data_IF_081413564784
#
_entry.id   IF_081413564784
#
_cell.length_a   1.000
_cell.length_b   1.000
_cell.length_c   1.000
_cell.angle_alpha   90.00
_cell.angle_beta   90.00
_cell.angle_gamma   90.00
#
_symmetry.space_group_name_H-M   'P 1'
#
loop_
_entity.id
_entity.type
_entity.pdbx_description
1 polymer ?
#
# COMPACT_ATOMS: atom_id res chain seq x y z
N UNK A 1 9.38 -11.02 15.33
CA UNK A 1 10.34 -10.03 16.08
C UNK A 1 11.61 -10.95 16.51
N UNK A 2 11.62 -11.95 16.91
CA UNK A 2 12.73 -13.15 17.25
C UNK A 2 13.63 -13.26 15.92
N UNK A 3 12.85 -13.67 14.79
CA UNK A 3 13.01 -14.07 13.77
C UNK A 3 13.93 -12.79 12.52
N UNK A 4 13.71 -11.88 12.68
CA UNK A 4 14.12 -10.24 12.93
C UNK A 4 15.63 -10.11 13.08
N UNK A 5 15.41 -10.16 14.41
CA UNK A 5 16.95 -9.74 15.45
C UNK A 5 17.57 -10.91 14.91
N UNK A 6 17.10 -12.19 14.89
CA UNK A 6 18.28 -13.03 14.37
C UNK A 6 18.79 -12.84 13.26
N UNK A 7 18.22 -12.10 12.17
CA UNK A 7 18.51 -12.03 11.01
C UNK A 7 19.50 -10.83 11.11
N UNK A 8 19.30 -9.89 11.92
CA UNK A 8 19.75 -8.81 12.26
C UNK A 8 21.69 -9.07 12.86
N UNK A 9 21.20 -9.76 13.84
CA UNK A 9 22.61 -10.17 14.55
C UNK A 9 23.31 -11.61 13.17
N UNK A 10 22.75 -11.91 12.10
CA UNK A 10 23.24 -12.90 11.36
C UNK A 10 24.09 -11.49 10.05
N UNK A 11 23.37 -10.45 9.49
CA UNK A 11 23.96 -9.66 9.14
C UNK A 11 24.69 -8.51 9.06
N UNK A 12 25.48 -8.62 10.75
CA UNK A 12 26.05 -7.61 11.24
C UNK A 12 27.26 -6.81 10.59
N UNK A 13 27.97 -7.84 9.78
CA UNK A 13 28.86 -7.68 8.50
C UNK A 13 28.71 -6.78 7.34
N UNK A 14 27.49 -6.19 6.89
CA UNK A 14 26.86 -5.43 6.60
C UNK A 14 26.67 -3.82 6.57
N UNK A 15 26.82 -3.84 7.91
CA UNK A 15 26.40 -2.48 8.69
C UNK A 15 24.34 -2.58 8.77
N UNK A 16 24.39 -1.42 9.67
CA UNK A 16 23.06 -0.88 9.11
C UNK A 16 22.20 -0.63 7.81
N UNK A 17 21.23 -0.27 6.60
CA UNK A 17 21.16 0.27 5.69
C UNK A 17 21.46 1.39 5.47
N UNK A 18 21.61 2.10 4.75
CA UNK A 18 21.64 3.97 4.99
C UNK A 18 20.36 3.95 4.75
N UNK A 19 20.46 5.16 4.83
CA UNK A 19 18.68 5.93 5.00
C UNK A 19 18.00 5.33 5.49
N UNK A 20 17.66 3.78 6.05
CA UNK A 20 16.37 3.04 6.33
C UNK A 20 15.84 3.82 7.77
N UNK A 21 16.14 4.28 8.89
CA UNK A 21 15.85 4.91 10.04
C UNK A 21 15.35 6.52 9.37
N UNK A 22 15.60 6.56 8.46
CA UNK A 22 15.14 8.24 7.71
C UNK A 22 14.09 8.11 6.80
N UNK A 23 13.94 7.14 5.71
CA UNK A 23 12.99 6.75 4.97
C UNK A 23 11.54 6.21 5.74
N UNK A 24 12.15 5.18 6.62
CA UNK A 24 11.00 4.68 7.87
C UNK A 24 10.39 5.67 8.78
N UNK A 25 10.69 6.70 8.92
CA UNK A 25 10.46 8.04 9.70
C UNK A 25 10.08 8.96 8.82
N UNK A 26 10.31 9.58 8.09
CA UNK A 26 9.57 10.26 7.08
C UNK A 26 8.02 9.08 6.42
N UNK A 27 8.27 8.31 6.05
CA UNK A 27 7.25 7.36 5.80
C UNK A 27 5.84 7.76 6.66
N UNK A 28 6.47 7.13 8.00
CA UNK A 28 5.64 7.33 8.91
C UNK A 28 5.07 8.54 9.42
N UNK A 29 5.76 9.67 9.70
CA UNK A 29 5.43 10.90 10.15
C UNK A 29 4.36 11.17 8.61
N UNK A 30 4.68 11.49 7.35
CA UNK A 30 3.98 11.73 6.41
C UNK A 30 2.25 11.30 6.27
N UNK A 31 2.75 9.53 6.48
CA UNK A 31 1.32 8.78 6.26
C UNK A 31 0.20 9.15 7.40
N UNK A 32 0.76 9.29 8.62
CA UNK A 32 -0.15 9.80 9.79
C UNK A 32 -0.36 11.08 9.89
N UNK A 33 0.41 11.90 9.48
CA UNK A 33 -0.02 13.65 9.37
C UNK A 33 -1.38 13.63 8.06
N UNK A 34 -0.83 13.57 6.85
CA UNK A 34 -1.56 13.55 6.06
C UNK A 34 -3.28 12.53 5.95
N UNK A 35 -3.31 11.71 6.59
CA UNK A 35 -4.38 10.93 7.40
C UNK A 35 -4.81 11.69 8.32
N UNK A 36 -4.48 12.38 9.60
CA UNK A 36 -5.07 12.98 10.52
C UNK A 36 -5.82 14.63 9.67
N UNK A 37 -4.54 14.63 8.59
CA UNK A 37 -5.31 16.21 8.15
C UNK A 37 -6.43 15.63 6.94
N UNK A 38 -6.34 14.63 6.50
CA UNK A 38 -7.90 14.15 5.66
C UNK A 38 -8.97 14.09 6.46
N UNK A 39 -8.67 13.39 7.31
CA UNK A 39 -9.79 12.77 8.28
C UNK A 39 -10.51 14.03 9.23
N UNK A 40 -9.80 15.39 9.27
CA UNK A 40 -10.25 16.62 9.74
C UNK A 40 -10.86 17.66 8.95
N UNK A 41 -10.29 17.44 7.68
CA UNK A 41 -11.06 18.10 6.36
C UNK A 41 -12.30 17.34 5.98
N UNK A 42 -12.21 15.94 6.57
CA UNK A 42 -13.71 15.22 5.97
C UNK A 42 -15.13 15.27 6.76
N UNK A 43 -14.06 15.46 8.19
CA UNK A 43 -14.91 16.28 9.16
C UNK A 43 -15.60 17.81 8.81
N UNK A 44 -14.86 18.20 8.93
CA UNK A 44 -15.12 19.96 8.61
C UNK A 44 -15.75 20.15 7.59
N UNK A 45 -15.96 19.29 6.46
CA UNK A 45 -16.23 19.24 5.43
C UNK A 45 -18.02 19.25 5.14
N UNK A 46 -18.22 17.62 5.69
CA UNK A 46 -19.48 17.30 6.29
C UNK A 46 -20.26 18.20 7.27
N UNK A 47 -19.48 18.77 7.90
CA UNK A 47 -20.54 19.53 8.79
C UNK A 47 -20.79 21.12 8.64
N UNK A 48 -19.65 21.60 7.78
CA UNK A 48 -20.06 23.10 6.45
C UNK A 48 -21.10 22.20 5.74
N UNK A 49 -21.32 21.22 4.87
CA UNK A 49 -22.36 21.02 4.56
C UNK A 49 -23.84 21.02 5.04
N UNK A 50 -23.55 20.49 6.48
CA UNK A 50 -24.58 20.40 7.46
C UNK A 50 -25.19 21.59 7.15
N UNK A 51 -24.10 22.49 7.83
CA UNK A 51 -24.78 23.77 8.09
C UNK A 51 -25.50 24.48 6.81
N UNK A 52 -25.13 24.28 5.95
CA UNK A 52 -25.74 24.98 5.18
C UNK A 52 -27.04 24.60 3.90
N UNK A 53 -27.25 22.75 4.67
CA UNK A 53 -28.67 22.35 4.00
C UNK A 53 -29.52 22.16 5.15
N UNK A 54 -29.49 22.34 6.53
CA UNK A 54 -30.02 22.53 8.06
C UNK A 54 -31.46 23.19 7.17
N UNK A 55 -32.61 23.11 7.65
CA UNK A 55 -33.35 24.20 8.05
C UNK A 55 -33.25 24.69 9.44
N UNK A 56 -34.36 25.87 9.38
CA UNK A 56 -34.03 26.97 10.04
C UNK A 56 -34.25 25.95 11.48
N UNK A 57 -35.39 25.22 12.06
CA UNK A 57 -35.72 24.74 12.83
C UNK A 57 -34.79 23.72 13.79
N UNK A 58 -34.85 22.72 12.78
CA UNK A 58 -33.63 21.52 12.95
C UNK A 58 -32.72 21.90 13.95
N UNK A 59 -32.20 20.97 14.48
CA UNK A 59 -30.80 20.55 15.14
C UNK A 59 -29.34 20.48 14.64
N UNK A 60 -28.33 21.00 14.35
CA UNK A 60 -27.54 21.24 13.20
C UNK A 60 -27.02 19.52 13.46
N UNK A 61 -26.95 19.18 15.38
CA UNK A 61 -25.46 18.01 15.23
C UNK A 61 -26.68 17.24 14.79
N UNK A 62 -27.82 16.79 14.96
CA UNK A 62 -28.86 16.09 15.06
C UNK A 62 -28.68 15.83 12.75
N UNK A 63 -29.05 16.85 12.32
CA UNK A 63 -28.97 16.87 10.79
C UNK A 63 -27.03 16.45 10.50
N UNK A 64 -26.34 16.81 11.12
CA UNK A 64 -24.84 16.31 10.62
C UNK A 64 -24.88 14.95 10.95
N UNK A 65 -25.46 14.31 12.05
CA UNK A 65 -25.11 13.02 12.17
C UNK A 65 -25.98 12.02 11.42
N UNK A 66 -27.32 12.53 11.45
CA UNK A 66 -28.29 11.52 10.91
C UNK A 66 -28.76 11.42 9.29
N UNK A 67 -28.13 13.04 8.83
CA UNK A 67 -28.49 13.39 7.13
C UNK A 67 -27.41 13.20 6.85
N UNK A 68 -26.16 13.65 7.02
CA UNK A 68 -24.96 14.14 6.62
C UNK A 68 -23.79 13.01 6.53
N UNK A 69 -23.37 12.30 7.67
CA UNK A 69 -22.75 11.64 8.59
C UNK A 69 -22.88 10.33 8.17
N UNK A 70 -24.14 9.63 8.80
CA UNK A 70 -24.02 8.37 9.13
C UNK A 70 -26.21 7.89 8.99
N UNK A 71 -26.65 8.33 7.46
CA UNK A 71 -27.80 7.63 7.66
C UNK A 71 -28.22 6.69 7.27
N UNK A 72 -27.54 5.69 6.84
CA UNK A 72 -27.58 4.31 7.03
C UNK A 72 -27.72 3.62 8.55
N UNK A 73 -27.21 4.08 9.47
CA UNK A 73 -26.95 3.50 10.90
C UNK A 73 -28.20 4.62 11.41
N UNK A 74 -28.71 5.66 11.27
CA UNK A 74 -29.51 6.21 12.35
C UNK A 74 -30.99 6.25 11.16
N UNK A 75 -31.12 5.53 10.03
CA UNK A 75 -32.59 4.87 9.72
C UNK A 75 -32.90 3.38 10.71
N UNK A 76 -32.21 2.97 11.30
CA UNK A 76 -32.63 1.91 12.24
C UNK A 76 -32.02 2.25 13.52
N UNK A 77 -31.49 2.85 14.02
CA UNK A 77 -30.81 3.03 15.51
C UNK A 77 -31.74 4.53 15.28
N UNK A 78 -32.07 4.98 16.59
CA UNK A 78 -32.80 6.26 16.91
C UNK A 78 -32.18 7.06 17.52
N UNK A 79 -31.44 8.25 17.16
CA UNK A 79 -30.71 9.49 17.22
C UNK A 79 -30.08 9.59 18.39
N UNK A 80 -28.96 9.87 19.07
CA UNK A 80 -29.36 10.18 20.34
C UNK A 80 -27.48 11.07 20.10
N UNK A 81 -27.41 11.88 20.69
CA UNK A 81 -26.22 12.98 20.96
C UNK A 81 -24.99 12.17 21.22
N UNK A 82 -25.01 11.03 21.93
CA UNK A 82 -23.77 9.94 22.61
C UNK A 82 -23.52 9.31 21.13
N UNK A 83 -24.48 8.65 20.85
CA UNK A 83 -24.14 7.83 20.22
C UNK A 83 -23.61 8.07 18.61
N UNK A 84 -23.95 9.15 17.93
CA UNK A 84 -23.61 10.27 17.20
C UNK A 84 -22.05 10.41 17.35
N UNK A 85 -21.26 11.03 18.78
CA UNK A 85 -20.08 11.47 19.02
C UNK A 85 -19.50 9.73 18.91
N UNK A 86 -20.00 8.45 19.48
CA UNK A 86 -19.19 7.21 19.45
C UNK A 86 -19.29 6.99 17.77
N UNK A 87 -20.15 7.49 17.12
CA UNK A 87 -19.92 6.18 15.72
C UNK A 87 -19.17 7.61 15.16
N UNK A 88 -18.71 8.85 15.40
CA UNK A 88 -17.02 9.79 15.37
C UNK A 88 -16.05 9.27 15.34
N UNK A 89 -16.11 8.59 16.33
CA UNK A 89 -14.42 7.99 17.38
C UNK A 89 -14.25 6.57 16.80
N UNK A 90 -15.06 5.71 16.87
CA UNK A 90 -15.31 4.46 15.00
C UNK A 90 -14.84 4.83 14.22
N UNK A 91 -15.04 6.25 13.67
CA UNK A 91 -14.73 6.76 12.37
C UNK A 91 -13.22 6.90 12.15
N UNK A 92 -13.10 7.59 13.02
CA UNK A 92 -11.97 8.29 13.30
C UNK A 92 -10.47 6.95 13.42
N UNK A 93 -10.93 6.00 14.38
CA UNK A 93 -10.02 4.81 14.86
C UNK A 93 -10.26 4.08 13.42
N UNK A 94 -11.18 3.78 12.44
CA UNK A 94 -11.27 2.37 11.36
C UNK A 94 -10.27 3.59 10.36
N UNK A 95 -9.93 4.89 10.49
CA UNK A 95 -9.41 5.53 9.33
C UNK A 95 -7.89 5.55 9.57
N UNK A 96 -7.59 5.43 10.65
CA UNK A 96 -6.21 5.21 11.33
C UNK A 96 -5.84 3.80 11.25
N UNK A 97 -6.57 2.84 11.63
CA UNK A 97 -6.44 1.66 11.42
C UNK A 97 -6.42 1.01 9.75
N UNK A 98 -6.65 1.49 9.11
CA UNK A 98 -6.46 1.51 7.86
C UNK A 98 -5.40 2.21 7.33
N UNK A 99 -4.90 3.13 7.34
CA UNK A 99 -3.68 3.63 7.10
C UNK A 99 -2.64 2.93 7.94
N UNK A 100 -2.57 2.68 9.55
CA UNK A 100 -1.52 2.03 9.59
C UNK A 100 -1.11 0.29 9.19
N UNK A 101 -2.70 0.09 8.92
CA UNK A 101 -2.29 -1.43 7.83
C UNK A 101 -1.20 -1.24 6.86
N UNK A 102 -1.74 -0.27 6.16
CA UNK A 102 -0.66 -0.02 4.60
C UNK A 102 0.61 0.58 5.53
N UNK A 103 0.85 1.60 6.16
CA UNK A 103 1.98 2.05 6.63
C UNK A 103 2.75 0.98 7.07
N UNK A 104 2.38 -0.37 7.86
CA UNK A 104 3.10 -1.65 9.03
C UNK A 104 3.35 -2.44 7.30
N UNK A 105 2.80 -2.51 7.06
CA UNK A 105 3.13 -3.56 5.63
C UNK A 105 4.16 -2.85 4.75
N UNK A 106 3.66 -1.71 4.34
CA UNK A 106 4.54 -0.89 3.72
C UNK A 106 6.35 -0.88 4.33
N UNK A 107 6.55 -0.51 5.65
CA UNK A 107 7.88 -0.20 6.59
C UNK A 107 8.01 -1.81 6.69
N UNK A 108 7.88 -3.17 6.72
CA UNK A 108 8.10 -4.20 6.33
C UNK A 108 8.75 -4.58 5.27
N UNK A 109 7.98 -4.28 4.00
CA UNK A 109 8.57 -4.13 3.06
C UNK A 109 9.95 -3.03 2.93
N UNK A 110 9.81 -1.93 2.83
CA UNK A 110 11.05 -1.37 3.04
C UNK A 110 12.17 -2.14 3.75
N UNK A 111 12.26 -2.12 4.97
CA UNK A 111 13.13 -3.36 5.48
C UNK A 111 13.42 -4.50 5.18
N UNK A 112 13.08 -5.18 4.43
CA UNK A 112 13.33 -6.17 3.65
C UNK A 112 14.41 -5.67 2.36
N UNK A 113 13.42 -5.12 1.50
CA UNK A 113 13.84 -4.67 0.51
C UNK A 113 15.43 -4.34 0.86
N UNK A 114 15.47 -3.48 1.56
CA UNK A 114 16.80 -2.58 1.80
C UNK A 114 17.88 -3.69 2.29
N UNK A 115 17.50 -4.80 3.13
CA UNK A 115 18.34 -5.70 3.20
C UNK A 115 18.44 -6.78 2.23
N UNK A 116 18.03 -7.01 1.32
CA UNK A 116 18.17 -7.79 -0.25
C UNK A 116 19.38 -6.75 -0.82
N UNK A 117 18.81 -5.74 -1.09
CA UNK A 117 19.65 -4.39 -2.11
C UNK A 117 21.07 -4.53 -1.42
N UNK A 118 21.32 -4.78 0.20
CA UNK A 118 22.59 -5.10 0.30
C UNK A 118 23.22 -6.13 0.13
N UNK A 119 22.56 -7.13 0.03
CA UNK A 119 23.25 -8.14 -0.54
C UNK A 119 23.48 -8.49 -1.95
N UNK A 120 22.36 -7.69 -2.62
CA UNK A 120 22.78 -7.54 -3.87
C UNK A 120 23.84 -6.31 -4.39
N UNK A 121 24.08 -5.49 -3.44
CA UNK A 121 25.34 -4.55 -3.93
C UNK A 121 26.92 -5.40 -3.60
N UNK A 122 26.60 -6.15 -2.68
CA UNK A 122 28.08 -7.06 -2.20
C UNK A 122 28.28 -8.28 -3.38
N UNK A 123 27.27 -8.65 -4.08
CA UNK A 123 27.60 -9.80 -4.97
C UNK A 123 28.22 -8.89 -6.40
N UNK A 124 27.62 -7.65 -6.40
CA UNK A 124 27.90 -6.67 -7.78
C UNK A 124 29.16 -6.45 -7.39
N UNK A 125 29.41 -5.81 -6.22
CA UNK A 125 30.83 -5.71 -5.66
C UNK A 125 31.90 -7.30 -5.90
N UNK A 126 31.51 -8.12 -5.62
CA UNK A 126 32.51 -9.27 -5.93
C UNK A 126 32.32 -9.51 -7.11
N UNK A 127 31.48 -9.51 -7.95
CA UNK A 127 31.60 -9.83 -9.36
C UNK A 127 32.60 -9.45 -10.22
N UNK A 128 32.53 -7.91 -10.08
CA UNK A 128 33.71 -6.56 -10.07
C UNK A 128 34.99 -6.99 -10.01
N UNK A 129 35.24 -7.39 -8.49
CA UNK A 129 36.34 -7.92 -8.08
C UNK A 129 36.85 -9.66 -8.39
N UNK A 130 36.21 -10.12 -9.21
CA UNK A 130 36.22 -11.51 -9.40
C UNK A 130 36.75 -12.15 -8.70
N UNK A 131 36.22 -11.99 -7.22
CA UNK A 131 36.45 -13.36 -5.97
C UNK A 131 35.66 -14.52 -6.55
N UNK A 132 37.45 -15.55 -6.19
CA UNK A 132 37.50 -17.07 -6.33
C UNK A 132 36.54 -17.60 -5.46
N UNK A 133 36.95 -16.96 -3.78
CA UNK A 133 36.97 -17.67 -2.58
C UNK A 133 35.29 -18.13 -2.56
N UNK A 134 35.52 -19.62 -2.62
CA UNK A 134 34.07 -20.27 -2.36
C UNK A 134 33.62 -19.96 -1.09
N UNK A 135 34.13 -20.08 -0.11
CA UNK A 135 33.49 -19.29 1.33
C UNK A 135 32.76 -18.37 1.27
N UNK A 136 33.54 -17.35 0.79
CA UNK A 136 32.46 -15.80 0.79
C UNK A 136 31.35 -16.38 -0.32
N UNK A 137 31.36 -16.63 -1.52
CA UNK A 137 30.36 -17.08 -2.17
C UNK A 137 29.47 -17.83 -1.28
N UNK A 138 29.87 -18.94 -0.71
CA UNK A 138 28.73 -19.46 0.23
C UNK A 138 27.83 -18.70 1.48
N UNK A 139 28.95 -17.79 2.21
CA UNK A 139 28.06 -17.25 3.35
C UNK A 139 27.25 -16.21 2.66
N UNK A 140 27.51 -15.54 1.41
CA UNK A 140 26.69 -14.65 0.98
C UNK A 140 25.45 -15.14 0.69
N UNK A 141 25.28 -16.24 -0.19
CA UNK A 141 23.78 -17.37 -0.32
C UNK A 141 23.31 -17.81 0.77
N UNK A 142 24.56 -18.02 1.64
CA UNK A 142 23.16 -18.42 3.21
C UNK A 142 22.89 -17.10 4.30
N UNK A 143 23.21 -15.73 3.71
CA UNK A 143 22.37 -15.07 3.62
C UNK A 143 21.38 -14.57 3.21
N UNK A 144 21.45 -14.76 1.71
CA UNK A 144 20.57 -14.37 1.22
C UNK A 144 19.07 -15.57 1.41
N UNK A 145 19.59 -16.69 1.43
CA UNK A 145 18.48 -17.74 2.04
C UNK A 145 17.87 -17.54 3.25
N UNK A 146 18.70 -16.68 4.36
CA UNK A 146 18.01 -16.44 5.70
C UNK A 146 17.07 -15.32 5.05
N UNK A 147 17.31 -14.42 4.45
CA UNK A 147 16.46 -13.63 4.20
C UNK A 147 15.52 -14.07 3.63
N UNK A 148 14.99 -14.63 2.13
CA UNK A 148 14.44 -15.68 1.74
C UNK A 148 13.08 -16.53 3.03
N UNK A 149 14.31 -16.74 4.33
CA UNK A 149 13.14 -17.65 5.09
C UNK A 149 12.34 -16.37 5.75
N UNK A 150 13.39 -15.53 6.12
CA UNK A 150 12.74 -14.45 6.75
C UNK A 150 11.51 -13.90 5.79
N UNK A 151 11.37 -13.62 4.88
CA UNK A 151 10.67 -12.73 4.70
C UNK A 151 9.33 -13.79 3.48
N UNK A 152 9.67 -15.15 3.73
CA UNK A 152 8.21 -16.06 3.82
C UNK A 152 7.32 -16.10 5.07
N UNK A 153 8.27 -16.13 6.38
CA UNK A 153 7.87 -16.08 7.83
C UNK A 153 6.89 -14.70 7.80
N UNK A 154 7.07 -13.54 7.23
CA UNK A 154 7.16 -12.56 7.06
C UNK A 154 5.72 -12.57 6.37
N UNK A 155 5.24 -12.76 5.52
CA UNK A 155 4.41 -13.20 4.21
C UNK A 155 3.85 -14.02 4.94
N UNK A 156 3.99 -15.61 5.56
CA UNK A 156 2.74 -15.79 6.91
C UNK A 156 1.86 -15.30 7.54
N UNK A 157 2.33 -14.23 8.19
CA UNK A 157 2.15 -13.69 9.23
C UNK A 157 1.08 -12.43 8.35
N UNK A 158 1.35 -11.63 7.71
CA UNK A 158 1.01 -10.23 7.25
C UNK A 158 0.20 -10.24 5.99
N UNK A 159 -0.05 -12.20 5.29
CA UNK A 159 -1.10 -12.45 4.38
C UNK A 159 -2.34 -11.89 4.63
N UNK A 160 -2.99 -12.19 5.42
CA UNK A 160 -4.50 -11.32 6.26
C UNK A 160 -4.44 -9.87 5.91
N UNK A 161 -3.50 -9.77 6.41
CA UNK A 161 -2.89 -7.65 6.51
C UNK A 161 -3.10 -7.09 5.25
N UNK A 162 -2.59 -8.26 4.20
CA UNK A 162 -2.36 -7.68 3.04
C UNK A 162 -3.44 -7.69 2.33
N UNK A 163 -4.41 -9.09 2.24
CA UNK A 163 -5.97 -8.77 1.56
C UNK A 163 -6.53 -7.97 2.00
N UNK A 164 -6.96 -7.67 3.45
CA UNK A 164 -7.72 -6.34 4.16
C UNK A 164 -7.02 -5.15 3.32
N UNK A 165 -6.02 -4.97 2.90
CA UNK A 165 -5.47 -3.95 2.76
C UNK A 165 -5.93 -3.61 1.40
N UNK A 166 -5.70 -4.45 0.38
CA UNK A 166 -5.63 -4.42 -1.18
C UNK A 166 -7.10 -4.54 -0.67
N UNK A 167 -8.06 -5.04 -0.24
CA UNK A 167 -9.89 -5.07 -0.45
C UNK A 167 -9.99 -3.74 0.13
N UNK A 168 -10.01 -3.04 1.13
CA UNK A 168 -10.24 -2.06 1.45
C UNK A 168 -10.12 -0.87 0.31
N UNK A 169 -8.73 -0.97 -0.13
CA UNK A 169 -7.93 0.47 -0.71
C UNK A 169 -8.74 0.07 -2.15
N UNK A 170 -8.84 -0.94 -2.87
CA UNK A 170 -9.66 -0.90 -3.93
C UNK A 170 -11.41 -0.50 -3.90
N UNK A 171 -11.70 -0.62 -2.67
CA UNK A 171 -13.31 0.07 -2.48
C UNK A 171 -13.39 1.28 -2.39
N UNK A 172 -12.44 1.77 -1.20
CA UNK A 172 -12.08 3.35 -1.32
C UNK A 172 -11.77 3.79 -2.42
N UNK A 173 -11.19 3.37 -3.28
CA UNK A 173 -10.91 3.72 -4.86
C UNK A 173 -11.80 3.90 -5.82
N UNK A 174 -12.81 2.52 -5.46
CA UNK A 174 -13.96 2.51 -6.70
C UNK A 174 -14.76 3.40 -6.44
N UNK A 175 -15.21 3.50 -4.93
CA UNK A 175 -16.37 4.55 -3.85
C UNK A 175 -16.18 5.79 -4.50
N UNK A 176 -14.39 6.34 -4.50
CA UNK A 176 -14.22 7.54 -4.52
C UNK A 176 -14.62 7.90 -6.26
N UNK A 177 -14.02 7.35 -7.23
CA UNK A 177 -14.14 7.07 -8.73
C UNK A 177 -15.66 7.20 -9.15
N UNK A 178 -16.36 6.59 -8.58
CA UNK A 178 -18.16 6.78 -8.71
C UNK A 178 -18.59 8.14 -7.97
N UNK A 179 -18.23 8.46 -6.69
CA UNK A 179 -18.33 9.70 -6.40
C UNK A 179 -17.68 11.37 -7.58
N UNK A 180 -16.60 10.58 -8.43
CA UNK A 180 -16.49 11.78 -8.97
C UNK A 180 -17.09 12.45 -10.11
N UNK A 181 -17.78 11.34 -10.87
CA UNK A 181 -19.11 11.24 -11.60
C UNK A 181 -20.22 11.73 -11.24
N UNK A 182 -20.63 12.48 -9.92
CA UNK A 182 -21.56 13.55 -9.48
C UNK A 182 -20.72 14.74 -9.90
N UNK A 183 -21.60 15.40 -10.65
CA UNK A 183 -21.38 16.96 -10.73
C UNK A 183 -21.67 17.33 -9.11
N UNK A 184 -20.09 18.06 -9.57
CA UNK A 184 -19.89 19.26 -7.50
C UNK A 184 -19.49 20.23 -8.42
N UNK A 185 -20.09 21.31 -7.71
CA UNK A 185 -20.62 22.59 -7.82
C UNK A 185 -19.09 23.72 -7.31
N UNK A 186 -19.06 23.14 -5.87
CA UNK A 186 -18.35 23.80 -4.95
C UNK A 186 -16.62 23.48 -5.32
N UNK A 187 -16.05 24.57 -5.82
CA UNK A 187 -14.48 24.32 -6.22
C UNK A 187 -13.86 24.10 -5.02
N UNK A 188 -13.93 24.15 -3.48
CA UNK A 188 -13.30 24.17 -2.37
C UNK A 188 -14.05 22.09 -2.31
N UNK A 189 -14.82 21.78 -2.55
CA UNK A 189 -15.56 20.26 -2.45
C UNK A 189 -14.26 19.50 -3.37
N UNK A 190 -14.31 20.18 -4.62
CA UNK A 190 -13.33 19.40 -6.03
C UNK A 190 -11.87 19.44 -5.57
N UNK A 191 -11.28 20.28 -4.46
CA UNK A 191 -9.99 20.23 -4.65
C UNK A 191 -9.90 19.38 -3.15
N UNK A 192 -10.65 19.29 -2.09
CA UNK A 192 -10.75 18.43 -0.99
C UNK A 192 -10.76 16.78 -2.08
N UNK A 193 -11.35 16.37 -2.70
CA UNK A 193 -11.66 15.26 -3.90
C UNK A 193 -10.83 15.14 -3.95
N UNK A 194 -9.69 15.87 -5.00
CA UNK A 194 -8.59 15.50 -4.95
C UNK A 194 -7.37 15.21 -4.29
N UNK A 195 -7.37 16.03 -3.17
CA UNK A 195 -6.83 15.76 -1.51
C UNK A 195 -7.06 14.56 -1.47
N UNK A 196 -7.71 13.91 -0.83
CA UNK A 196 -8.35 12.51 -0.82
C UNK A 196 -7.94 11.71 -1.73
N UNK A 197 -8.45 11.55 -2.65
CA UNK A 197 -8.48 10.53 -4.03
C UNK A 197 -6.82 10.57 -3.98
N UNK A 198 -6.17 11.44 -4.17
CA UNK A 198 -4.76 11.38 -4.17
C UNK A 198 -3.99 10.80 -2.93
N UNK A 199 -4.24 11.06 -1.64
CA UNK A 199 -3.95 10.17 -0.70
C UNK A 199 -3.84 8.60 -0.25
N UNK A 200 -5.42 8.52 -0.87
CA UNK A 200 -5.57 7.36 -1.33
C UNK A 200 -4.86 6.11 -2.01
N UNK A 201 -4.88 6.84 -3.21
CA UNK A 201 -3.78 6.56 -3.93
C UNK A 201 -2.60 6.13 -3.81
N UNK A 202 -1.66 7.65 -3.37
CA UNK A 202 -0.81 7.65 -3.33
C UNK A 202 -0.24 5.97 -1.79
N UNK A 203 -0.92 6.37 -0.81
CA UNK A 203 -1.40 5.09 -0.11
C UNK A 203 -1.19 3.51 -0.38
N UNK A 204 -2.42 3.33 -1.21
CA UNK A 204 -2.37 2.11 -2.01
C UNK A 204 -1.11 1.83 -3.19
N UNK A 205 -0.24 2.99 -3.80
CA UNK A 205 0.83 2.84 -4.31
C UNK A 205 2.34 2.30 -3.61
N UNK A 206 2.39 3.12 -2.41
CA UNK A 206 3.19 2.77 -1.48
C UNK A 206 3.32 1.39 -0.84
N UNK A 207 1.99 0.75 -1.07
CA UNK A 207 2.44 -0.59 -0.36
C UNK A 207 2.48 -1.63 -1.41
N UNK A 208 1.64 -1.17 -2.62
CA UNK A 208 2.40 -2.00 -3.90
C UNK A 208 3.77 -1.68 -3.88
N UNK A 209 4.51 -0.98 -4.34
CA UNK A 209 5.55 -0.65 -5.02
C UNK A 209 6.67 -0.91 -3.77
N UNK A 210 6.58 -1.00 -2.59
CA UNK A 210 7.49 -1.23 -1.75
C UNK A 210 7.48 -3.19 -0.84
N UNK A 211 6.26 -3.66 -1.43
CA UNK A 211 5.76 -4.87 -1.90
C UNK A 211 6.56 -5.08 -2.83
N UNK A 212 6.52 -4.84 -4.04
CA UNK A 212 7.35 -5.24 -5.20
C UNK A 212 8.94 -5.26 -5.21
N UNK A 213 9.40 -4.50 -4.56
CA UNK A 213 10.85 -3.52 -4.30
C UNK A 213 11.28 -5.27 -3.59
N UNK A 214 11.03 -5.84 -2.93
CA UNK A 214 11.38 -7.00 -2.33
C UNK A 214 11.34 -7.99 -3.32
N UNK A 215 10.90 -8.44 -4.17
CA UNK A 215 11.18 -9.44 -5.58
C UNK A 215 12.25 -8.60 -6.48
N UNK A 216 12.26 -7.23 -6.72
CA UNK A 216 13.09 -6.88 -7.31
C UNK A 216 14.20 -6.84 -6.91
N UNK A 217 14.79 -6.87 -5.84
CA UNK A 217 16.01 -6.31 -5.33
C UNK A 217 16.41 -8.01 -4.99
N UNK A 218 15.65 -9.04 -4.86
CA UNK A 218 16.15 -10.20 -4.50
C UNK A 218 16.28 -11.06 -5.50
N UNK A 219 15.77 -10.42 -6.79
CA UNK A 219 16.09 -10.93 -8.34
C UNK A 219 17.35 -9.73 -9.06
N UNK A 220 17.93 -8.80 -8.60
CA UNK A 220 18.58 -8.29 -9.13
C UNK A 220 20.15 -8.72 -9.36
N UNK A 221 20.50 -9.78 -8.01
CA UNK A 221 22.18 -10.54 -8.41
C UNK A 221 22.21 -11.18 -9.80
N UNK A 222 20.78 -11.66 -10.37
CA UNK A 222 21.08 -12.71 -11.35
C UNK A 222 22.04 -12.11 -12.38
N UNK A 223 22.03 -11.33 -12.25
CA UNK A 223 22.62 -10.60 -13.89
C UNK A 223 23.75 -10.50 -13.86
N UNK A 224 24.46 -10.16 -12.34
CA UNK A 224 25.87 -10.12 -11.88
C UNK A 224 26.44 -12.09 -12.16
N UNK A 225 25.58 -12.53 -11.41
CA UNK A 225 26.00 -13.91 -10.88
C UNK A 225 26.25 -14.76 -12.36
N UNK A 226 25.46 -14.22 -13.29
CA UNK A 226 25.20 -15.05 -14.64
C UNK A 226 26.67 -14.24 -15.31
N UNK A 227 26.96 -13.23 -15.33
CA UNK A 227 28.21 -12.70 -15.55
C UNK A 227 30.05 -12.80 -15.10
N UNK A 228 29.93 -13.36 -14.00
CA UNK A 228 31.09 -14.13 -13.20
C UNK A 228 32.03 -14.68 -14.26
N UNK A 229 33.48 -14.79 -14.18
CA UNK A 229 33.90 -15.10 -15.51
C UNK A 229 34.45 -16.48 -15.28
N UNK A 230 35.07 -17.25 -16.03
CA UNK A 230 34.50 -19.00 -15.85
C UNK A 230 35.84 -19.23 -14.45
N UNK A 231 36.79 -18.57 -14.69
CA UNK A 231 37.88 -18.19 -13.61
C UNK A 231 37.43 -18.30 -12.48
N UNK A 232 36.21 -17.92 -11.98
CA UNK A 232 36.01 -17.43 -10.26
C UNK A 232 34.68 -18.19 -10.27
N UNK A 233 34.11 -18.92 -10.92
CA UNK A 233 32.97 -19.53 -11.48
C UNK A 233 32.79 -20.86 -10.77
N UNK A 234 31.73 -20.88 -9.47
CA UNK A 234 32.20 -22.30 -8.26
C UNK A 234 30.61 -22.74 -7.84
N UNK A 235 30.77 -23.54 -7.98
CA UNK A 235 29.56 -24.32 -7.50
C UNK A 235 28.46 -23.55 -6.59
N UNK A 236 29.04 -23.05 -5.55
CA UNK A 236 28.37 -21.83 -5.08
C UNK A 236 27.40 -21.14 -5.96
N UNK A 237 28.16 -20.46 -6.64
CA UNK A 237 27.42 -19.54 -7.80
C UNK A 237 26.29 -20.31 -8.35
N UNK A 238 26.69 -21.37 -9.05
CA UNK A 238 25.78 -22.44 -9.67
C UNK A 238 24.42 -22.05 -8.42
N UNK A 239 24.61 -23.12 -7.53
CA UNK A 239 23.21 -23.34 -6.71
C UNK A 239 22.77 -21.86 -6.30
N UNK A 240 23.49 -20.97 -6.25
CA UNK A 240 23.00 -19.36 -5.84
C UNK A 240 21.71 -18.95 -6.98
N UNK A 241 21.96 -18.93 -8.08
CA UNK A 241 21.55 -18.66 -9.25
C UNK A 241 20.67 -19.59 -9.40
N UNK A 242 20.65 -21.21 -9.13
CA UNK A 242 19.36 -21.79 -9.08
C UNK A 242 18.41 -21.45 -8.01
N UNK A 243 18.52 -20.86 -6.91
CA UNK A 243 17.91 -20.95 -5.65
C UNK A 243 17.46 -19.43 -5.91
N UNK A 244 17.53 -18.48 -6.08
CA UNK A 244 17.17 -16.98 -7.00
C UNK A 244 15.65 -17.96 -7.86
N UNK A 245 16.26 -18.40 -8.72
CA UNK A 245 15.90 -18.39 -10.20
C UNK A 245 14.05 -19.47 -10.08
N UNK A 246 14.55 -20.79 -8.77
CA UNK A 246 13.37 -21.71 -8.61
C UNK A 246 12.42 -20.99 -7.12
N UNK A 247 12.68 -20.10 -6.50
CA UNK A 247 11.96 -20.13 -5.02
C UNK A 247 12.62 -18.21 -4.68
N UNK A 248 12.11 -17.24 -5.60
CA UNK A 248 12.25 -15.97 -5.31
C UNK A 248 11.32 -15.49 -4.36
N UNK A 249 11.71 -14.72 -3.27
CA UNK A 249 10.88 -14.08 -1.70
C UNK A 249 10.06 -13.18 -2.66
N UNK A 250 8.78 -13.02 -2.24
CA UNK A 250 7.70 -12.33 -2.54
C UNK A 250 6.45 -12.18 -1.54
N UNK A 251 6.16 -11.10 -1.31
CA UNK A 251 4.94 -10.81 -0.85
C UNK A 251 3.41 -11.11 -1.43
N UNK A 252 2.45 -11.69 -0.80
CA UNK A 252 1.16 -12.33 -1.29
C UNK A 252 -0.05 -11.96 -0.61
N UNK A 253 -0.87 -12.27 -1.02
CA UNK A 253 -2.22 -11.76 -0.03
C UNK A 253 -2.71 -12.99 -0.11
N UNK A 254 -2.47 -14.19 0.77
CA UNK A 254 -2.83 -16.03 0.88
C UNK A 254 -2.94 -16.65 -0.48
N UNK A 255 -1.77 -16.08 -1.13
CA UNK A 255 -1.33 -16.72 -2.46
C UNK A 255 -2.32 -16.54 -3.79
N UNK A 256 -3.64 -15.61 -3.33
CA UNK A 256 -4.59 -15.03 -4.37
C UNK A 256 -3.89 -14.41 -5.39
N UNK A 257 -2.52 -13.38 -4.67
CA UNK A 257 -2.01 -12.48 -5.83
C UNK A 257 -0.99 -12.32 -5.22
N UNK A 258 0.69 -11.66 -6.02
CA UNK A 258 1.86 -11.58 -5.23
C UNK A 258 1.76 -10.23 -5.99
N UNK A 259 2.66 -9.31 -4.82
CA UNK A 259 2.71 -7.87 -5.21
C UNK A 259 3.94 -8.03 -5.30
N UNK A 260 3.55 -7.37 -7.05
CA UNK A 260 4.26 -7.08 -8.09
C UNK A 260 4.32 -6.17 -8.91
N UNK A 261 4.90 -5.70 -9.75
CA UNK A 261 4.75 -4.31 -10.99
C UNK A 261 3.77 -4.80 -11.70
N UNK A 262 3.41 -6.00 -11.84
CA UNK A 262 2.69 -6.29 -13.13
C UNK A 262 1.41 -6.29 -12.34
N UNK A 263 1.34 -6.52 -11.26
CA UNK A 263 0.17 -6.55 -10.59
C UNK A 263 -0.77 -4.89 -10.30
N UNK A 264 0.20 -4.34 -9.63
CA UNK A 264 0.03 -2.67 -9.85
C UNK A 264 -0.29 -2.02 -11.14
N UNK A 265 0.45 -2.53 -12.56
CA UNK A 265 -0.21 -1.56 -13.94
C UNK A 265 -1.79 -2.63 -13.65
N UNK A 266 -1.68 -3.93 -14.00
CA UNK A 266 -2.65 -4.71 -13.89
C UNK A 266 -4.05 -3.96 -13.02
N UNK A 267 -3.62 -3.91 -11.93
CA UNK A 267 -5.18 -3.18 -11.10
C UNK A 267 -5.21 -1.65 -11.72
N UNK A 268 -4.40 -0.87 -12.28
CA UNK A 268 -4.49 0.39 -12.49
C UNK A 268 -5.52 -0.10 -13.77
N UNK A 269 -5.14 -0.60 -14.65
CA UNK A 269 -6.00 -1.06 -16.08
C UNK A 269 -7.32 -1.29 -15.72
N UNK A 270 -7.68 -2.30 -15.01
CA UNK A 270 -8.72 -2.48 -14.74
C UNK A 270 -9.68 -1.56 -13.97
N UNK A 271 -9.63 -0.88 -13.41
CA UNK A 271 -9.72 0.03 -12.85
C UNK A 271 -10.09 1.53 -13.60
N UNK A 272 -9.06 1.78 -14.64
CA UNK A 272 -9.59 2.59 -15.83
C UNK A 272 -10.92 2.29 -17.07
N UNK A 273 -10.81 0.72 -16.93
CA UNK A 273 -11.50 0.38 -17.71
C UNK A 273 -12.72 0.13 -17.13
N UNK A 274 -12.97 -0.34 -15.77
CA UNK A 274 -14.54 0.39 -15.10
C UNK A 274 -14.77 1.70 -15.56
N UNK A 275 -14.11 2.54 -14.75
CA UNK A 275 -14.51 4.07 -15.27
C UNK A 275 -15.04 4.61 -16.50
N UNK A 276 -14.03 3.58 -17.46
CA UNK A 276 -14.59 4.08 -18.87
C UNK A 276 -15.70 3.51 -19.22
N UNK A 277 -16.26 2.28 -19.09
CA UNK A 277 -17.46 1.20 -19.13
C UNK A 277 -18.36 2.07 -18.33
N UNK A 278 -18.16 3.01 -16.92
CA UNK A 278 -19.15 3.58 -16.05
C UNK A 278 -19.36 4.62 -16.87
N UNK A 279 -18.13 5.68 -17.27
CA UNK A 279 -18.72 6.91 -18.04
C UNK A 279 -19.67 6.53 -19.56
N UNK A 280 -19.34 5.52 -20.65
CA UNK A 280 -20.44 5.44 -21.47
C UNK A 280 -21.75 5.32 -20.90
N UNK A 281 -21.31 4.35 -20.07
CA UNK A 281 -23.65 3.74 -19.46
C UNK A 281 -23.96 4.97 -18.84
N UNK A 282 -23.52 6.20 -17.92
CA UNK A 282 -23.97 7.20 -17.51
C UNK A 282 -23.89 8.72 -18.45
N UNK A 283 -23.19 8.29 -19.19
CA UNK A 283 -22.94 9.05 -20.93
C UNK A 283 -24.03 8.66 -21.43
N UNK A 284 -24.26 7.25 -22.00
CA UNK A 284 -25.62 6.74 -22.93
C UNK A 284 -27.03 7.23 -21.69
N UNK A 285 -26.99 6.88 -20.75
CA UNK A 285 -28.44 7.71 -19.93
C UNK A 285 -28.48 9.02 -19.76
N UNK A 286 -27.58 9.80 -19.47
CA UNK A 286 -27.53 10.91 -20.21
C UNK A 286 -28.39 11.68 -21.46
N UNK A 287 -28.42 10.98 -22.66
CA UNK A 287 -28.43 11.52 -23.82
C UNK A 287 -29.77 10.84 -24.25
N UNK A 288 -30.30 9.67 -23.51
CA UNK A 288 -31.48 9.47 -23.47
C UNK A 288 -32.52 10.29 -22.72
N UNK A 289 -32.25 10.35 -21.63
CA UNK A 289 -32.78 11.36 -20.65
C UNK A 289 -33.37 12.54 -21.19
N UNK A 290 -32.33 13.27 -21.98
CA UNK A 290 -32.80 14.31 -22.65
C UNK A 290 -33.16 14.14 -24.30
N UNK A 291 -33.34 13.11 -24.53
CA UNK A 291 -34.02 12.83 -25.83
C UNK A 291 -35.60 12.16 -25.71
N UNK A 292 -36.11 12.52 -24.49
CA UNK A 292 -37.17 12.05 -24.24
C UNK A 292 -38.39 13.69 -23.30
N UNK A 293 -37.40 14.56 -23.81
CA UNK A 293 -37.79 15.97 -23.43
C UNK A 293 -37.94 16.87 -24.82
N UNK A 294 -38.17 16.56 -25.99
CA UNK A 294 -38.46 16.71 -27.22
C UNK A 294 -40.12 16.17 -27.78
#
# INVERSE_FOLDING_TARGET
MRNWHTMEKAMNSYGWPRWMNLRMKMMTITMLSIATIEHVLSIIGHFITASKLKSENQDIFEYFFVVIAFPEVFAIIKYSIWFGTLMQVITFDSTFSWTYIDLFISLMGVGLALRFQQIANRIELYAEEKVSNEILWKEIREDYVRLCILCRKLNDNLSNLIVISFASNLFYVLVQLYHSLKYVESAVEKIYFFFSFGFLMGRTLCVCLYGAWIGEESQRPLLSLNSVSSNAYSVEIRRFILHICFNPPSLSGKHFFFITRGLVLSIAGTIMTYELVLIQAFGVSRLEANGTRT
#
